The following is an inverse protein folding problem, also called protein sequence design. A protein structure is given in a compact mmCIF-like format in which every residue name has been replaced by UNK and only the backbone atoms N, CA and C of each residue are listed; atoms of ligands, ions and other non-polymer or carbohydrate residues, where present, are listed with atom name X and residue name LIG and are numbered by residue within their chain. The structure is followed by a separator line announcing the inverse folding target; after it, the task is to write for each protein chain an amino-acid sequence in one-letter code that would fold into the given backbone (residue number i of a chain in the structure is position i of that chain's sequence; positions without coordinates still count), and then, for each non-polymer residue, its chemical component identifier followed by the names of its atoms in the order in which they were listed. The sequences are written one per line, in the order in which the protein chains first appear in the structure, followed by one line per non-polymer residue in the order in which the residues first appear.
data_IF_447663321162
#
_entry.id   IF_447663321162
#
_cell.length_a   1.000
_cell.length_b   1.000
_cell.length_c   1.000
_cell.angle_alpha   90.00
_cell.angle_beta   90.00
_cell.angle_gamma   90.00
#
_symmetry.space_group_name_H-M   'P 1'
#
loop_
_entity.id
_entity.type
_entity.pdbx_description
1 polymer ?
#
# COMPACT_ATOMS: atom_id res chain seq x y z
N UNK A 1 8.10 -7.86 -11.55
CA UNK A 1 9.22 -8.31 -11.88
C UNK A 1 9.94 -8.54 -11.17
N UNK A 2 10.28 -7.92 -10.28
CA UNK A 2 11.37 -8.16 -9.33
C UNK A 2 11.38 -9.56 -8.28
N UNK A 3 10.16 -10.07 -7.50
CA UNK A 3 10.16 -10.76 -6.59
C UNK A 3 9.39 -11.75 -7.17
N UNK A 4 8.01 -11.79 -8.33
CA UNK A 4 7.45 -12.21 -8.89
C UNK A 4 8.04 -12.90 -10.12
N UNK A 5 6.75 -13.77 -10.07
CA UNK A 5 7.15 -14.86 -11.83
C UNK A 5 6.90 -16.02 -11.59
N UNK A 6 6.94 -16.93 -12.99
CA UNK A 6 6.85 -18.84 -12.92
C UNK A 6 7.19 -18.99 -12.03
N UNK A 7 6.39 -19.83 -11.16
CA UNK A 7 6.64 -20.78 -9.94
C UNK A 7 5.92 -20.13 -8.82
N UNK A 8 5.99 -18.80 -8.46
CA UNK A 8 5.80 -18.09 -7.43
C UNK A 8 4.53 -17.78 -7.36
N UNK A 9 3.75 -17.49 -5.66
CA UNK A 9 2.90 -16.94 -4.96
C UNK A 9 2.36 -15.82 -4.92
N UNK A 10 1.71 -14.83 -5.42
CA UNK A 10 1.13 -13.75 -5.01
C UNK A 10 -0.43 -13.38 -4.32
N UNK A 11 -0.50 -13.22 -2.57
CA UNK A 11 -1.64 -12.95 -2.18
C UNK A 11 -2.35 -11.73 -1.97
N UNK A 12 -3.19 -11.66 -2.24
CA UNK A 12 -4.27 -10.54 -1.85
C UNK A 12 -5.26 -10.28 -1.32
N UNK A 13 -5.78 -9.75 -0.66
CA UNK A 13 -6.94 -9.84 0.52
C UNK A 13 -8.37 -8.68 -0.77
N UNK A 14 -9.19 -9.39 -1.25
CA UNK A 14 -10.06 -8.54 -1.82
C UNK A 14 -11.33 -8.06 -0.71
N UNK A 15 -12.20 -7.21 -1.27
CA UNK A 15 -11.99 -6.26 -2.36
C UNK A 15 -11.01 -5.40 -2.42
N UNK A 16 -10.09 -5.46 -3.32
CA UNK A 16 -8.64 -4.24 -2.76
C UNK A 16 -8.13 -3.77 -4.14
N UNK A 17 -7.56 -3.57 -4.42
CA UNK A 17 -7.01 -2.52 -5.53
C UNK A 17 -6.59 -3.34 -7.04
N UNK A 18 -6.87 -3.91 -8.03
CA UNK A 18 -7.35 -5.10 -8.88
C UNK A 18 -6.07 -5.15 -9.35
N UNK A 19 -4.80 -4.08 -9.89
CA UNK A 19 -3.50 -4.70 -10.21
C UNK A 19 -2.76 -5.47 -9.61
N UNK A 20 -3.07 -5.22 -8.33
CA UNK A 20 -1.91 -6.49 -7.62
C UNK A 20 -2.19 -7.64 -8.45
N UNK A 21 -3.50 -8.45 -8.43
CA UNK A 21 -3.39 -9.66 -8.89
C UNK A 21 -3.24 -9.35 -10.33
N UNK A 22 -3.37 -8.48 -11.43
CA UNK A 22 -3.24 -8.03 -12.70
C UNK A 22 -1.77 -8.51 -12.69
N UNK A 23 -1.06 -7.64 -12.28
CA UNK A 23 0.57 -7.36 -12.88
C UNK A 23 0.69 -8.57 -12.14
N UNK A 24 0.66 -9.27 -11.21
CA UNK A 24 0.88 -10.69 -10.45
C UNK A 24 0.69 -11.92 -11.92
N UNK A 25 -0.46 -12.03 -12.34
CA UNK A 25 -0.64 -12.73 -13.44
C UNK A 25 0.07 -12.53 -14.70
N UNK A 26 0.15 -11.30 -15.12
CA UNK A 26 1.10 -10.82 -15.89
C UNK A 26 2.50 -11.02 -15.82
N UNK A 27 3.26 -11.41 -14.48
CA UNK A 27 4.06 -11.63 -14.50
C UNK A 27 4.59 -13.47 -14.23
N UNK A 28 3.39 -14.02 -14.08
CA UNK A 28 2.85 -15.79 -14.42
C UNK A 28 2.90 -16.32 -12.65
N UNK A 29 2.92 -15.27 -11.80
CA UNK A 29 2.38 -15.74 -10.57
C UNK A 29 0.68 -16.22 -10.50
N UNK A 30 1.08 -17.21 -9.49
CA UNK A 30 0.01 -17.66 -9.01
C UNK A 30 -0.74 -16.85 -8.25
N UNK A 31 -1.98 -16.45 -8.23
CA UNK A 31 -2.54 -15.89 -7.39
C UNK A 31 -3.19 -15.93 -6.36
N UNK A 32 -3.75 -15.83 -5.59
CA UNK A 32 -4.37 -16.22 -4.01
C UNK A 32 -4.90 -14.80 -3.55
N UNK A 33 -6.32 -14.76 -3.93
CA UNK A 33 -7.12 -14.27 -3.35
C UNK A 33 -8.23 -14.02 -1.83
N UNK A 34 -7.39 -13.30 -1.07
CA UNK A 34 -8.47 -14.06 0.28
C UNK A 34 -9.30 -12.96 0.64
N UNK A 35 -10.02 -13.37 1.06
CA UNK A 35 -11.44 -12.32 2.04
C UNK A 35 -10.98 -11.71 3.00
N UNK A 36 -11.35 -10.16 3.06
CA UNK A 36 -11.68 -9.36 4.21
C UNK A 36 -12.82 -9.37 5.25
N UNK A 37 -12.90 -9.08 5.93
CA UNK A 37 -14.10 -9.16 6.89
C UNK A 37 -15.44 -8.19 6.19
N UNK A 38 -16.57 -8.47 7.36
CA UNK A 38 -17.53 -7.41 6.27
C UNK A 38 -17.44 -5.93 6.96
N UNK A 39 -16.43 -5.51 7.61
CA UNK A 39 -15.89 -4.50 8.06
C UNK A 39 -14.42 -4.01 6.69
N UNK A 40 -14.28 -4.64 6.17
CA UNK A 40 -13.24 -4.69 4.87
C UNK A 40 -12.03 -4.36 5.61
N UNK A 41 -11.41 -5.43 6.58
CA UNK A 41 -10.55 -5.51 7.59
C UNK A 41 -9.76 -7.03 7.30
N UNK A 42 -8.56 -6.87 7.08
CA UNK A 42 -7.36 -8.29 7.35
C UNK A 42 -7.81 -8.85 8.33
N UNK A 43 -8.62 -9.55 9.06
CA UNK A 43 -8.56 -10.54 9.88
C UNK A 43 -7.37 -11.05 10.55
N UNK A 44 -6.60 -11.43 11.71
CA UNK A 44 -5.53 -12.07 11.80
C UNK A 44 -5.74 -13.40 11.36
N UNK A 45 -6.66 -14.41 11.97
CA UNK A 45 -7.19 -15.94 11.49
C UNK A 45 -6.91 -15.65 10.14
N UNK A 46 -7.42 -15.14 9.00
CA UNK A 46 -7.81 -15.10 8.10
C UNK A 46 -5.98 -14.78 7.35
N UNK A 47 -5.33 -14.16 7.91
CA UNK A 47 -3.91 -13.75 7.21
C UNK A 47 -2.96 -14.71 7.50
N UNK A 48 -3.25 -15.40 9.14
CA UNK A 48 -2.24 -16.57 9.42
C UNK A 48 -2.68 -17.64 8.68
N UNK A 49 -4.34 -17.96 8.19
CA UNK A 49 -4.67 -19.21 7.45
C UNK A 49 -4.15 -19.25 5.83
N UNK A 50 -3.90 -17.80 5.24
CA UNK A 50 -3.59 -17.98 4.24
C UNK A 50 -2.06 -17.54 4.09
N UNK A 51 -1.15 -17.59 4.91
CA UNK A 51 0.39 -17.58 4.91
C UNK A 51 0.82 -18.88 5.01
N UNK A 52 0.00 -19.21 6.36
CA UNK A 52 0.44 -21.10 6.21
C UNK A 52 0.02 -21.80 5.27
N UNK A 53 -1.04 -21.66 4.66
CA UNK A 53 -1.04 -22.35 3.28
C UNK A 53 -0.94 -22.33 2.27
N UNK A 54 -0.51 -21.12 2.19
CA UNK A 54 0.11 -20.34 0.47
C UNK A 54 1.43 -20.10 0.65
N UNK A 55 1.86 -20.24 1.66
CA UNK A 55 3.81 -19.75 1.65
C UNK A 55 4.11 -18.89 0.78
N UNK A 56 3.14 -17.68 0.74
CA UNK A 56 3.35 -16.33 -0.55
C UNK A 56 4.86 -16.17 -0.65
N UNK A 57 4.77 -15.83 -2.06
CA UNK A 57 6.84 -14.88 -2.23
C UNK A 57 6.16 -13.38 -2.18
N UNK A 58 4.91 -13.43 -2.25
CA UNK A 58 4.75 -11.69 -2.57
C UNK A 58 3.23 -11.63 -1.74
N UNK A 59 3.06 -11.02 -0.92
CA UNK A 59 1.77 -10.45 0.57
C UNK A 59 1.68 -9.27 -0.12
N UNK A 60 0.74 -8.86 -0.63
CA UNK A 60 0.20 -7.55 -1.20
C UNK A 60 -0.84 -7.28 0.42
N UNK A 61 -0.08 -6.11 1.05
CA UNK A 61 -1.42 -5.25 2.17
C UNK A 61 -1.52 -4.31 1.97
N UNK A 62 -2.88 -3.64 1.30
CA UNK A 62 -3.22 -2.25 1.00
C UNK A 62 -3.71 -1.34 2.13
N UNK A 63 -3.24 -0.41 2.34
CA UNK A 63 -3.52 0.58 3.86
C UNK A 63 -3.27 2.18 4.07
N UNK A 64 -4.64 2.95 3.34
CA UNK A 64 -5.18 2.60 3.61
C UNK A 64 -6.16 1.87 2.13
N UNK A 65 -7.05 0.98 2.26
CA UNK A 65 -7.08 -0.11 1.51
C UNK A 65 -8.33 0.75 0.41
N UNK A 66 -8.18 0.24 -0.81
CA UNK A 66 -8.69 1.09 -2.15
C UNK A 66 -9.89 -0.18 -2.70
N UNK A 67 -11.04 -0.44 -2.46
CA UNK A 67 -11.49 0.74 -2.40
C UNK A 67 -12.42 1.36 -1.47
N UNK A 68 -12.04 1.11 -0.03
CA UNK A 68 -12.68 0.71 1.18
C UNK A 68 -12.74 1.90 2.05
N UNK A 69 -11.13 2.61 1.81
CA UNK A 69 -10.69 3.05 2.81
C UNK A 69 -10.07 2.93 3.74
N UNK A 70 -10.33 1.42 4.10
CA UNK A 70 -9.92 0.90 5.83
C UNK A 70 -8.31 0.56 5.74
N UNK A 71 -7.87 1.53 6.84
CA UNK A 71 -6.68 0.96 7.29
C UNK A 71 -6.71 0.01 8.00
N UNK A 72 -5.03 -0.96 8.12
CA UNK A 72 -4.86 -1.94 8.50
C UNK A 72 -4.18 -1.46 10.00
N UNK A 73 -4.34 -1.97 11.40
CA UNK A 73 -3.21 -1.86 11.88
C UNK A 73 -1.84 -2.25 12.13
N UNK A 74 -0.96 -1.84 13.04
CA UNK A 74 0.22 -1.71 13.13
C UNK A 74 0.24 -3.35 13.27
N UNK A 75 -0.33 -4.39 14.24
CA UNK A 75 -0.36 -5.61 14.39
C UNK A 75 -0.64 -6.59 13.33
N UNK A 76 -1.42 -6.44 12.49
CA UNK A 76 -1.54 -7.03 11.14
C UNK A 76 -0.52 -6.69 10.32
N UNK A 77 0.46 -5.84 10.15
CA UNK A 77 1.36 -5.24 9.44
C UNK A 77 2.83 -6.49 9.83
N UNK A 78 2.77 -6.24 11.35
CA UNK A 78 3.46 -6.65 12.17
C UNK A 78 3.79 -8.28 12.17
N UNK A 79 2.66 -8.65 12.27
CA UNK A 79 2.07 -10.38 11.94
C UNK A 79 2.20 -10.83 10.25
N UNK A 80 2.27 -9.97 9.80
CA UNK A 80 2.18 -10.10 7.84
C UNK A 80 3.54 -10.90 8.05
N UNK A 81 4.74 -9.51 8.43
CA UNK A 81 6.14 -9.86 8.72
C UNK A 81 6.53 -10.83 8.88
N UNK A 82 6.02 -10.95 10.39
CA UNK A 82 6.64 -12.10 11.23
C UNK A 82 6.43 -13.41 10.43
N UNK A 83 5.29 -13.72 9.85
CA UNK A 83 4.63 -15.30 9.85
C UNK A 83 5.15 -15.49 8.29
N UNK A 84 4.84 -14.26 7.49
CA UNK A 84 5.61 -14.75 5.88
C UNK A 84 6.93 -14.74 5.78
N UNK A 85 7.05 -15.95 4.53
CA UNK A 85 9.01 -16.10 4.16
C UNK A 85 9.06 -15.38 3.02
N UNK A 86 7.97 -14.34 2.35
CA UNK A 86 8.03 -13.74 1.16
C UNK A 86 8.24 -12.18 1.28
N UNK A 87 7.82 -11.54 0.67
CA UNK A 87 8.13 -10.27 0.62
C UNK A 87 6.59 -9.84 0.79
N UNK A 88 6.91 -8.12 1.67
CA UNK A 88 5.24 -8.23 2.33
C UNK A 88 5.55 -7.09 1.79
N UNK A 89 4.40 -6.57 1.05
CA UNK A 89 4.02 -5.08 0.43
C UNK A 89 3.21 -4.34 0.94
N UNK A 90 3.69 -3.45 1.89
CA UNK A 90 2.67 -2.49 1.81
C UNK A 90 2.72 -1.12 1.06
N UNK A 91 1.40 -0.99 0.37
CA UNK A 91 0.64 -0.09 -0.35
C UNK A 91 0.21 1.18 0.45
N UNK A 92 0.88 2.10 0.48
CA UNK A 92 0.30 3.37 1.25
C UNK A 92 0.23 4.31 0.26
N UNK A 93 -0.63 4.03 -1.19
CA UNK A 93 -1.07 5.32 -2.45
C UNK A 93 -1.26 6.10 -1.26
N UNK A 94 -2.15 5.77 -0.21
CA UNK A 94 -3.08 7.01 0.62
C UNK A 94 -2.28 7.18 2.19
N UNK A 95 -1.50 6.54 2.08
CA UNK A 95 -0.56 6.65 3.61
C UNK A 95 -0.64 8.14 4.67
N UNK A 96 -0.63 9.34 3.67
CA UNK A 96 -0.53 10.84 4.35
C UNK A 96 -2.12 10.79 5.13
N UNK A 97 -2.96 9.88 4.93
CA UNK A 97 -4.76 10.33 5.44
C UNK A 97 -4.73 9.02 6.70
N UNK A 98 -3.39 7.94 7.11
CA UNK A 98 -3.72 6.70 7.92
C UNK A 98 -3.02 7.45 9.18
N UNK A 99 -3.57 6.91 10.32
CA UNK A 99 -2.60 7.93 11.52
C UNK A 99 -1.71 6.53 11.65
N UNK A 100 -1.28 5.41 11.01
CA UNK A 100 -0.36 4.45 10.63
C UNK A 100 0.54 4.24 9.60
N UNK A 101 1.94 4.06 9.28
CA UNK A 101 2.43 3.72 8.52
C UNK A 101 3.86 3.16 8.85
N UNK A 102 3.83 2.27 8.14
CA UNK A 102 4.76 1.17 8.08
C UNK A 102 6.32 1.72 7.89
N UNK A 103 6.50 3.17 7.15
CA UNK A 103 7.57 3.40 6.88
C UNK A 103 8.23 3.53 8.35
N UNK A 104 7.49 3.67 9.77
CA UNK A 104 8.35 3.91 11.03
C UNK A 104 8.78 2.48 11.24
N UNK A 105 8.27 1.39 11.22
CA UNK A 105 9.28 0.01 11.26
C UNK A 105 10.41 0.13 10.53
N UNK A 106 10.63 0.60 9.17
CA UNK A 106 11.89 0.38 8.28
C UNK A 106 12.54 1.70 9.08
N UNK A 107 12.39 2.75 9.71
CA UNK A 107 13.60 3.52 10.47
C UNK A 107 14.47 2.64 12.07
N UNK A 108 13.65 1.46 12.65
CA UNK A 108 13.70 1.16 13.67
C UNK A 108 15.17 0.15 13.23
N UNK A 109 16.26 0.43 14.40
CA UNK A 109 17.27 -0.08 14.41
C UNK A 109 17.30 -1.91 13.63
N UNK A 110 16.49 -2.22 14.22
CA UNK A 110 15.69 -3.80 13.61
C UNK A 110 15.08 -3.93 13.10
N UNK A 111 15.26 -3.22 11.04
CA UNK A 111 14.45 -2.97 10.66
C UNK A 111 14.43 -4.04 9.86
N UNK A 112 12.51 -4.54 9.28
CA UNK A 112 12.10 -6.00 8.58
C UNK A 112 12.80 -6.06 7.10
N UNK A 113 13.57 -7.24 7.23
CA UNK A 113 14.11 -7.24 5.54
C UNK A 113 13.02 -7.81 4.70
N UNK A 114 12.31 -8.09 5.11
CA UNK A 114 11.25 -8.89 3.80
C UNK A 114 10.14 -7.53 3.20
N UNK A 115 10.23 -5.84 4.23
CA UNK A 115 9.10 -5.06 3.99
C UNK A 115 9.12 -4.03 3.02
N UNK A 116 7.86 -3.81 2.22
CA UNK A 116 8.19 -2.71 1.39
C UNK A 116 7.21 -2.10 1.57
N UNK A 117 7.26 -0.75 1.70
CA UNK A 117 6.88 0.41 1.87
C UNK A 117 6.39 1.09 0.15
N UNK A 118 5.23 1.14 -0.59
CA UNK A 118 4.98 2.12 -2.00
C UNK A 118 4.29 3.10 -1.66
N UNK A 119 4.68 4.41 -1.95
CA UNK A 119 3.75 5.44 -2.12
C UNK A 119 4.23 6.11 -3.61
N UNK A 120 2.43 7.21 -3.61
CA UNK A 120 2.63 8.16 -4.49
C UNK A 120 2.40 9.17 -4.59
N UNK A 121 2.77 9.90 -5.44
CA UNK A 121 2.71 11.37 -5.78
C UNK A 121 0.80 11.70 -5.89
N UNK A 122 0.17 10.56 -6.78
CA UNK A 122 -0.93 10.91 -7.44
C UNK A 122 -1.81 11.31 -6.68
N UNK A 123 -1.51 10.98 -5.49
CA UNK A 123 -2.83 11.84 -4.37
C UNK A 123 -2.92 12.61 -3.93
N UNK A 124 -2.29 12.60 -2.64
CA UNK A 124 -2.26 14.24 -1.83
C UNK A 124 -1.49 15.01 -2.01
N UNK A 125 -0.33 14.65 -3.14
CA UNK A 125 0.47 15.97 -3.65
C UNK A 125 0.40 16.20 -5.08
N UNK A 126 -1.69 15.89 -5.23
CA UNK A 126 -2.01 16.28 -6.78
C UNK A 126 -1.14 15.81 -7.73
N UNK A 127 -0.27 14.77 -8.06
CA UNK A 127 0.31 14.74 -9.46
C UNK A 127 -0.09 14.04 -9.97
N UNK A 128 -1.06 13.55 -10.37
CA UNK A 128 -1.48 11.98 -10.85
C UNK A 128 -0.79 12.19 -12.31
N UNK A 129 -0.88 13.00 -13.27
CA UNK A 129 -0.82 13.09 -14.20
C UNK A 129 1.16 13.04 -14.40
N UNK A 130 1.14 13.45 -13.52
CA UNK A 130 3.28 12.61 -13.69
C UNK A 130 4.06 11.91 -13.69
N UNK A 131 3.13 10.55 -13.07
CA UNK A 131 3.35 9.16 -12.92
C UNK A 131 4.08 9.26 -12.39
N UNK A 132 4.49 9.78 -11.40
CA UNK A 132 5.79 9.30 -10.14
C UNK A 132 5.04 8.81 -8.76
N UNK A 133 5.96 7.63 -7.81
CA UNK A 133 5.90 7.21 -6.98
C UNK A 133 7.26 6.77 -6.35
N UNK A 134 7.46 6.61 -5.07
CA UNK A 134 8.68 6.07 -4.72
C UNK A 134 7.73 4.17 -3.79
N UNK A 135 8.85 3.60 -3.74
CA UNK A 135 8.81 3.06 -2.68
C UNK A 135 10.54 2.48 -1.19
N UNK A 136 9.80 2.37 -0.13
CA UNK A 136 10.92 2.40 0.80
C UNK A 136 11.19 0.86 1.39
N UNK A 137 12.18 0.52 1.08
CA UNK A 137 12.30 -0.70 1.49
C UNK A 137 14.23 -0.77 2.45
N UNK A 138 14.37 -2.19 2.49
CA UNK A 138 15.89 -2.76 3.07
C UNK A 138 16.93 -2.26 2.40
N UNK A 139 18.03 -1.90 2.19
CA UNK A 139 19.54 -1.66 1.32
C UNK A 139 19.37 -3.05 0.32
N UNK A 140 19.05 -4.11 0.82
CA UNK A 140 19.51 -5.71 0.04
C UNK A 140 18.77 -5.72 -1.04
N UNK A 141 17.46 -5.31 -1.10
CA UNK A 141 16.49 -5.03 -2.32
C UNK A 141 16.83 -3.92 -3.20
N UNK A 142 17.11 -3.04 -3.48
CA UNK A 142 17.89 -1.45 -4.20
C UNK A 142 18.28 -2.37 -5.51
N UNK A 143 19.24 -3.16 -5.24
CA UNK A 143 20.38 -3.97 -6.47
C UNK A 143 19.26 -4.77 -7.21
N UNK A 144 18.20 -5.30 -6.36
CA UNK A 144 17.37 -6.22 -7.26
C UNK A 144 16.31 -5.27 -8.11
N UNK A 145 15.78 -4.63 -7.38
CA UNK A 145 15.04 -3.18 -7.78
C UNK A 145 15.88 -2.74 -9.52
N UNK A 146 16.80 -2.46 -9.14
CA UNK A 146 17.44 -2.30 -10.81
C UNK A 146 18.01 -3.10 -11.54
N UNK A 147 18.01 -4.40 -11.53
CA UNK A 147 17.79 -5.17 -12.39
C UNK A 147 16.37 -5.27 -13.01
N UNK A 148 15.18 -4.77 -13.02
CA UNK A 148 14.29 -4.78 -14.00
C UNK A 148 13.90 -3.31 -14.15
N UNK A 149 14.64 -2.26 -13.70
CA UNK A 149 13.88 -1.01 -14.26
C UNK A 149 14.39 -1.08 -15.46
N UNK A 150 13.60 0.01 -16.41
CA UNK A 150 13.96 0.07 -17.68
C UNK A 150 14.67 1.01 -17.80
N UNK A 151 15.72 1.22 -18.80
CA UNK A 151 16.39 2.35 -18.86
C UNK A 151 15.49 3.49 -19.48
N UNK A 152 15.94 4.47 -18.65
CA UNK A 152 14.85 5.92 -18.89
C UNK A 152 13.30 5.90 -18.65
N UNK A 153 12.92 5.02 -17.59
CA UNK A 153 12.13 4.92 -17.15
C UNK A 153 11.21 5.97 -16.09
N UNK A 154 12.23 7.09 -15.62
CA UNK A 154 12.11 8.14 -15.06
C UNK A 154 13.19 9.45 -15.97
N UNK A 155 11.45 10.19 -16.59
CA UNK A 155 12.63 11.49 -17.15
C UNK A 155 12.89 12.59 -16.05
N UNK A 156 13.36 13.16 -16.77
CA UNK A 156 14.31 14.38 -16.14
C UNK A 156 13.35 15.49 -15.44
N UNK A 157 12.31 15.77 -16.08
CA UNK A 157 10.93 16.48 -15.93
C UNK A 157 10.11 16.46 -14.09
N UNK A 158 10.10 14.50 -14.48
CA UNK A 158 9.17 14.14 -13.47
C UNK A 158 10.46 14.11 -12.42
N UNK A 159 11.25 13.90 -12.43
CA UNK A 159 12.22 13.90 -11.16
C UNK A 159 12.59 15.21 -10.22
N UNK A 160 12.46 16.31 -11.41
CA UNK A 160 12.66 17.74 -10.68
C UNK A 160 11.27 18.06 -10.51
N UNK A 161 10.24 17.63 -10.87
CA UNK A 161 8.78 17.65 -10.04
C UNK A 161 8.55 17.37 -9.10
N UNK A 162 9.18 16.02 -8.87
CA UNK A 162 8.87 15.45 -7.31
C UNK A 162 9.82 15.97 -6.46
N UNK A 163 11.05 16.40 -6.92
CA UNK A 163 12.26 17.25 -5.82
C UNK A 163 11.71 18.41 -5.57
N UNK A 164 10.67 18.81 -6.05
CA UNK A 164 10.15 20.24 -6.36
C UNK A 164 9.13 20.13 -5.52
N UNK A 165 8.09 19.36 -5.34
CA UNK A 165 7.24 18.41 -5.11
C UNK A 165 7.26 18.91 -3.21
N UNK A 166 8.22 17.91 -2.97
CA UNK A 166 8.73 17.59 -1.38
C UNK A 166 9.00 19.35 -0.67
N UNK A 167 9.08 20.54 -1.28
CA UNK A 167 9.20 21.47 -0.68
C UNK A 167 7.86 22.02 -0.38
N UNK A 168 6.78 22.03 -0.67
CA UNK A 168 5.27 22.03 -0.29
C UNK A 168 4.57 21.07 0.77
N UNK A 169 5.48 20.37 1.62
CA UNK A 169 4.82 19.19 2.07
C UNK A 169 3.41 20.03 3.31
N UNK A 170 4.38 21.20 3.84
CA UNK A 170 2.88 21.87 4.74
C UNK A 170 1.59 22.16 3.50
N UNK A 171 2.09 22.87 3.02
CA UNK A 171 0.77 22.93 1.69
C UNK A 171 0.05 21.42 1.98
N UNK A 172 0.81 19.95 1.35
CA UNK A 172 0.22 19.01 1.38
C UNK A 172 -0.79 18.20 2.51
N UNK A 173 0.08 18.72 3.85
CA UNK A 173 -0.45 18.29 5.24
C UNK A 173 -1.49 18.83 5.36
N UNK A 174 -2.05 20.17 5.15
CA UNK A 174 -3.20 21.54 4.95
C UNK A 174 -3.98 20.28 4.39
N UNK A 175 -3.85 19.99 3.22
CA UNK A 175 -4.73 19.52 1.97
C UNK A 175 -5.51 17.92 2.85
N UNK A 176 -4.19 17.62 3.08
CA UNK A 176 -4.57 15.88 3.93
C UNK A 176 -6.25 16.71 4.94
N UNK A 177 -5.20 17.49 5.85
CA UNK A 177 -6.62 18.18 6.86
C UNK A 177 -7.95 18.29 6.50
N UNK A 178 -7.57 19.02 5.18
CA UNK A 178 -9.33 19.36 4.78
C UNK A 178 -10.04 18.54 4.44
N UNK A 179 -9.41 17.31 3.61
CA UNK A 179 -9.85 16.42 3.00
C UNK A 179 -10.59 15.59 4.20
N UNK A 180 -9.81 15.26 5.46
CA UNK A 180 -10.04 14.39 6.17
C UNK A 180 -11.53 15.19 6.77
N UNK A 181 -11.54 16.57 7.32
CA UNK A 181 -12.36 17.15 7.35
C UNK A 181 -13.62 16.83 6.48
N UNK A 182 -13.50 17.51 5.69
CA UNK A 182 -14.77 17.04 4.62
C UNK A 182 -15.15 15.41 3.96
N UNK A 183 -14.26 14.82 4.38
CA UNK A 183 -14.39 12.96 4.37
C UNK A 183 -15.36 13.09 5.49
N UNK A 184 -15.12 13.34 7.10
CA UNK A 184 -15.93 13.12 8.36
C UNK A 184 -17.05 14.10 8.33
N UNK A 185 -17.32 15.11 7.59
CA UNK A 185 -18.78 15.95 7.57
C UNK A 185 -19.48 15.59 6.56
N UNK A 186 -18.90 14.61 5.16
CA UNK A 186 -19.53 13.78 4.24
C UNK A 186 -20.33 12.66 5.36
N UNK A 187 -19.63 11.94 5.67
CA UNK A 187 -19.81 10.42 6.61
C UNK A 187 -21.16 11.04 7.53
N UNK A 188 -20.98 11.79 8.36
CA UNK A 188 -22.14 12.41 9.10
C UNK A 188 -23.10 12.49 8.28
N UNK A 189 -23.43 13.62 7.14
CA UNK A 189 -24.57 13.35 7.08
C UNK A 189 -25.45 12.23 6.24
N UNK A 190 -24.28 11.39 5.68
CA UNK A 190 -24.94 10.07 4.79
C UNK A 190 -25.17 9.50 6.64
N UNK A 191 -24.47 9.56 7.38
CA UNK A 191 -25.32 8.58 8.44
C UNK A 191 -26.43 9.31 9.20
N UNK A 192 -26.52 10.55 9.14
CA UNK A 192 -27.75 11.38 9.29
C UNK A 192 -29.08 11.01 8.40
N UNK A 193 -28.84 10.45 7.14
CA UNK A 193 -30.05 10.02 6.06
C UNK A 193 -30.42 8.47 6.31
N UNK A 194 -29.38 7.95 7.66
CA UNK A 194 -29.75 6.69 7.57
C UNK A 194 -29.40 5.59 6.62
N UNK A 195 -28.24 5.80 5.70
CA UNK A 195 -27.45 4.72 5.31
C UNK A 195 -26.14 4.69 6.32
N UNK A 196 -25.59 3.12 6.20
CA UNK A 196 -24.43 2.63 6.39
C UNK A 196 -23.27 3.13 6.17
N UNK A 197 -22.56 3.84 6.86
CA UNK A 197 -20.99 4.80 6.15
C UNK A 197 -20.01 3.90 7.06
N UNK A 198 -19.23 3.32 6.33
CA UNK A 198 -18.06 1.90 6.36
C UNK A 198 -17.14 3.51 7.03
N UNK A 199 -16.11 3.41 7.98
CA UNK A 199 -15.09 3.74 8.26
C UNK A 199 -14.02 3.97 7.63
N UNK A 200 -13.42 4.90 7.12
CA UNK A 200 -12.53 5.54 5.49
C UNK A 200 -11.33 6.32 6.93
N UNK A 201 -9.75 5.85 6.31
CA UNK A 201 -8.59 6.64 6.23
C UNK A 201 -7.76 6.88 5.14
N UNK A 202 -8.61 6.90 4.01
CA UNK A 202 -8.17 7.66 2.84
C UNK A 202 -9.07 8.85 2.13
N UNK A 203 -8.83 9.38 0.94
CA UNK A 203 -9.61 10.73 0.39
C UNK A 203 -10.72 11.08 0.39
#
# INVERSE_FOLDING_TARGET
LTFGGHGRTAVTFEPTYAMYGQIARTTQCRVVEAGRDDDFRITEPVLEAVIESERPDLLFVCSPNNPTGTPESREVVDLAISKSQGVVVVDEAYGQFADFTAIEMLKQSEAPESLVVTRTFSKTWSMAGVRLGYCVAPPWMLPEFEKVVLPYHLDSLKQIAGRIALRFHDEMEERVTQISAERQRIATALSGLGLKVFPSQAN
#
